data_IF_931297521829
#
_entry.id   IF_931297521829
#
_cell.length_a   1.000
_cell.length_b   1.000
_cell.length_c   1.000
_cell.angle_alpha   90.00
_cell.angle_beta   90.00
_cell.angle_gamma   90.00
#
_symmetry.space_group_name_H-M   'P 1'
#
loop_
_entity.id
_entity.type
_entity.pdbx_description
1 polymer ?
#
# COMPACT_ATOMS: atom_id res chain seq x y z
N UNK A 1 5.71 24.74 11.06
CA UNK A 1 6.43 25.89 10.11
C UNK A 1 5.79 25.86 8.62
N UNK A 2 4.78 26.37 8.15
CA UNK A 2 4.11 26.44 6.89
C UNK A 2 5.20 26.87 5.86
N UNK A 3 5.09 25.65 4.78
CA UNK A 3 6.03 25.87 3.36
C UNK A 3 4.76 26.43 2.40
N UNK A 4 4.73 27.29 2.14
CA UNK A 4 4.00 27.71 0.81
C UNK A 4 3.25 26.74 -0.48
N UNK A 5 2.12 26.53 0.32
CA UNK A 5 0.98 26.92 -0.81
C UNK A 5 0.70 27.66 -1.49
N UNK A 6 1.06 28.32 -2.02
CA UNK A 6 0.41 29.18 -2.86
C UNK A 6 1.27 29.56 -4.30
N UNK A 7 0.41 28.87 -5.04
CA UNK A 7 -0.35 29.63 -6.67
C UNK A 7 -1.34 28.88 -7.39
N UNK A 8 -2.62 29.38 -7.23
CA UNK A 8 -3.19 28.98 -7.92
C UNK A 8 -3.20 29.24 -9.92
N UNK A 9 -2.09 28.77 -10.30
CA UNK A 9 -2.14 28.46 -11.53
C UNK A 9 -2.87 27.76 -11.92
N UNK A 10 -3.55 27.11 -13.04
CA UNK A 10 -3.59 25.76 -13.41
C UNK A 10 -2.69 25.48 -13.78
N UNK A 11 -1.97 24.23 -13.48
CA UNK A 11 -0.73 23.21 -13.40
C UNK A 11 -1.14 22.77 -15.46
N UNK A 12 -0.36 23.31 -16.44
CA UNK A 12 -0.70 23.44 -17.64
C UNK A 12 0.08 20.92 -17.90
N UNK A 13 -0.80 20.72 -19.46
CA UNK A 13 -0.73 19.58 -19.72
C UNK A 13 -0.17 19.75 -20.91
N UNK A 14 1.38 19.84 -21.04
CA UNK A 14 1.98 19.81 -22.15
C UNK A 14 2.15 18.70 -23.01
N UNK A 15 1.12 17.57 -23.13
CA UNK A 15 0.47 16.44 -24.12
C UNK A 15 1.47 16.21 -25.60
N UNK A 16 2.02 17.39 -25.72
CA UNK A 16 2.73 17.27 -27.44
C UNK A 16 3.98 16.79 -26.77
N UNK A 17 4.68 17.03 -25.87
CA UNK A 17 6.10 16.30 -25.60
C UNK A 17 5.99 14.87 -25.54
N UNK A 18 7.74 14.65 -25.56
CA UNK A 18 7.92 12.81 -25.38
C UNK A 18 7.75 12.97 -23.66
N UNK A 19 7.23 11.99 -22.87
CA UNK A 19 7.55 12.04 -21.30
C UNK A 19 9.13 12.01 -21.09
N UNK A 20 10.43 11.58 -22.63
CA UNK A 20 11.47 11.94 -21.71
C UNK A 20 12.00 13.17 -21.79
N UNK A 21 11.08 13.74 -22.72
CA UNK A 21 11.97 15.57 -22.67
C UNK A 21 12.23 16.03 -21.14
N UNK A 22 13.26 16.67 -21.02
CA UNK A 22 13.67 16.78 -19.88
C UNK A 22 13.55 18.25 -19.68
N UNK A 23 12.89 19.11 -20.58
CA UNK A 23 12.05 20.24 -20.14
C UNK A 23 10.70 20.48 -19.43
N UNK A 24 9.73 19.18 -20.23
CA UNK A 24 8.92 18.81 -19.13
C UNK A 24 9.00 18.35 -18.05
N UNK A 25 10.14 17.11 -17.55
CA UNK A 25 10.58 16.63 -16.45
C UNK A 25 11.01 17.67 -15.42
N UNK A 26 11.82 18.37 -16.19
CA UNK A 26 12.14 19.89 -14.92
C UNK A 26 11.05 20.78 -15.03
N UNK A 27 9.84 20.81 -15.81
CA UNK A 27 8.70 21.38 -15.21
C UNK A 27 8.00 20.71 -14.36
N UNK A 28 7.94 19.42 -14.28
CA UNK A 28 7.20 18.50 -13.44
C UNK A 28 7.81 18.62 -12.04
N UNK A 29 9.37 18.55 -12.29
CA UNK A 29 10.11 18.51 -10.77
C UNK A 29 9.78 19.68 -10.15
N UNK A 30 9.52 20.91 -10.73
CA UNK A 30 9.01 22.07 -10.12
C UNK A 30 7.72 22.23 -9.70
N UNK A 31 7.17 21.36 -10.20
CA UNK A 31 5.84 21.73 -9.87
C UNK A 31 4.82 22.71 -10.86
N UNK A 32 5.56 22.57 -11.73
CA UNK A 32 5.09 23.72 -13.25
C UNK A 32 3.83 22.95 -13.89
N UNK A 33 4.46 21.72 -14.34
CA UNK A 33 3.49 20.85 -15.29
C UNK A 33 2.97 19.40 -14.92
N UNK A 34 1.83 18.70 -15.21
CA UNK A 34 1.34 17.43 -14.82
C UNK A 34 1.30 16.65 -16.47
N UNK A 35 2.15 15.75 -15.73
CA UNK A 35 2.07 14.38 -16.54
C UNK A 35 0.78 13.61 -17.00
N UNK A 36 0.24 13.44 -18.81
CA UNK A 36 -0.83 12.70 -19.32
C UNK A 36 -0.69 11.05 -18.59
N UNK A 37 -1.67 10.93 -19.24
CA UNK A 37 -1.76 8.96 -18.74
C UNK A 37 -0.57 8.38 -19.79
N UNK A 38 -0.75 8.79 -20.99
CA UNK A 38 0.20 8.73 -22.34
C UNK A 38 1.85 8.64 -21.85
N UNK A 39 2.23 9.89 -21.36
CA UNK A 39 3.47 10.09 -20.81
C UNK A 39 3.99 9.13 -19.65
N UNK A 40 2.88 8.64 -19.05
CA UNK A 40 3.11 8.04 -17.31
C UNK A 40 3.39 6.40 -18.29
N UNK A 41 2.55 5.92 -19.58
CA UNK A 41 2.85 4.73 -19.60
C UNK A 41 4.51 5.02 -20.28
N UNK A 42 4.70 5.84 -21.09
CA UNK A 42 5.88 6.21 -22.16
C UNK A 42 6.95 5.83 -21.05
N UNK A 43 6.71 6.93 -20.06
CA UNK A 43 7.73 6.76 -18.69
C UNK A 43 8.33 5.20 -17.99
N UNK A 44 6.95 4.52 -17.85
CA UNK A 44 7.09 3.25 -17.25
C UNK A 44 7.75 2.31 -18.30
N UNK A 45 7.87 2.46 -19.74
CA UNK A 45 8.35 1.37 -20.56
C UNK A 45 9.12 1.98 -21.52
N UNK A 46 9.79 2.71 -21.37
CA UNK A 46 10.60 4.07 -22.35
C UNK A 46 11.78 4.25 -21.49
N UNK A 47 11.93 5.13 -20.58
CA UNK A 47 12.77 6.23 -20.02
C UNK A 47 13.67 5.17 -19.43
N UNK A 48 15.35 5.74 -19.49
CA UNK A 48 16.24 5.34 -18.46
C UNK A 48 16.21 5.88 -17.03
N UNK A 49 16.32 4.31 -16.75
CA UNK A 49 16.02 4.57 -15.40
C UNK A 49 17.39 5.67 -14.24
N UNK A 50 18.06 5.57 -14.75
CA UNK A 50 18.86 6.98 -14.55
C UNK A 50 18.13 8.17 -14.19
N UNK A 51 17.58 8.56 -15.59
CA UNK A 51 16.70 9.52 -15.92
C UNK A 51 15.64 9.75 -14.55
N UNK A 52 14.76 8.27 -14.70
CA UNK A 52 13.87 8.45 -13.79
C UNK A 52 14.19 9.15 -12.27
N UNK A 53 15.24 8.28 -11.54
CA UNK A 53 15.81 8.38 -10.39
C UNK A 53 15.99 10.16 -10.32
N UNK A 54 16.96 10.77 -11.11
CA UNK A 54 17.39 12.17 -11.51
C UNK A 54 16.26 12.45 -11.18
N UNK A 55 14.95 12.77 -11.55
CA UNK A 55 13.88 14.09 -11.81
C UNK A 55 12.62 13.27 -11.04
N UNK A 56 12.69 12.42 -10.50
CA UNK A 56 12.08 11.93 -8.77
C UNK A 56 12.46 12.42 -7.76
N UNK A 57 13.56 12.46 -7.70
CA UNK A 57 14.71 12.43 -6.51
C UNK A 57 14.73 14.13 -6.46
N UNK A 58 14.71 14.73 -7.67
CA UNK A 58 14.22 16.62 -8.26
C UNK A 58 12.96 17.13 -7.30
N UNK A 59 11.76 16.35 -7.62
CA UNK A 59 10.32 16.49 -7.57
C UNK A 59 10.48 16.14 -5.76
N UNK A 60 10.91 15.25 -5.10
CA UNK A 60 10.82 14.52 -4.08
C UNK A 60 11.37 15.86 -3.01
N UNK A 61 12.90 16.67 -3.77
CA UNK A 61 13.57 17.57 -2.77
C UNK A 61 12.94 19.04 -3.03
N UNK A 62 12.24 19.47 -4.08
CA UNK A 62 11.10 20.37 -4.25
C UNK A 62 9.66 19.99 -3.16
N UNK A 63 9.51 19.50 -2.63
CA UNK A 63 8.52 19.11 -2.04
C UNK A 63 8.92 18.72 -0.62
N UNK A 64 9.59 18.64 -0.14
CA UNK A 64 10.56 17.84 1.06
C UNK A 64 11.42 18.61 1.56
N UNK A 65 12.38 19.56 0.72
CA UNK A 65 13.56 19.83 0.98
C UNK A 65 14.94 18.60 0.66
N UNK A 66 16.11 19.31 1.31
CA UNK A 66 17.24 18.41 0.83
C UNK A 66 17.45 17.31 1.99
N UNK A 67 17.10 18.12 3.23
CA UNK A 67 17.82 17.67 4.82
C UNK A 67 17.22 16.24 5.51
N UNK A 68 15.62 16.31 5.13
CA UNK A 68 14.95 15.12 6.22
C UNK A 68 14.14 13.59 5.05
N UNK A 69 14.43 12.77 5.53
CA UNK A 69 13.70 11.71 5.57
C UNK A 69 13.35 10.59 6.24
N UNK A 70 11.84 10.57 6.21
CA UNK A 70 11.01 10.10 7.42
C UNK A 70 10.94 8.59 8.06
N UNK A 71 10.30 8.19 8.49
CA UNK A 71 10.23 6.93 9.18
C UNK A 71 8.68 6.91 10.22
N UNK A 72 7.94 6.25 10.42
CA UNK A 72 7.09 6.05 11.50
C UNK A 72 7.69 4.85 12.81
N UNK A 73 7.08 5.09 14.18
CA UNK A 73 6.98 3.97 14.83
C UNK A 73 5.65 3.54 15.07
N UNK A 74 4.79 2.47 14.26
CA UNK A 74 3.61 2.06 14.36
C UNK A 74 3.85 0.28 14.55
N UNK A 75 2.58 0.07 14.85
CA UNK A 75 2.15 -1.45 15.04
C UNK A 75 1.36 -1.61 13.91
N UNK A 76 1.44 -2.97 12.90
CA UNK A 76 0.75 -3.65 12.20
C UNK A 76 -0.23 -4.28 12.94
N UNK A 77 -1.18 -4.55 13.51
CA UNK A 77 -2.21 -5.65 14.37
C UNK A 77 -3.44 -5.42 13.19
N UNK A 78 -2.99 -7.50 12.99
CA UNK A 78 -4.10 -7.70 12.02
C UNK A 78 -5.04 -9.03 13.34
N UNK A 79 -6.49 -8.07 13.31
CA UNK A 79 -7.25 -8.39 14.73
C UNK A 79 -7.62 -9.80 14.15
N UNK A 80 -7.76 -10.01 12.91
CA UNK A 80 -8.51 -11.18 12.57
C UNK A 80 -8.32 -11.58 11.19
N UNK A 81 -8.22 -12.88 10.49
CA UNK A 81 -7.74 -13.54 9.35
C UNK A 81 -8.88 -14.32 8.89
N UNK A 82 -9.86 -14.30 9.61
CA UNK A 82 -11.28 -14.52 8.93
C UNK A 82 -11.89 -13.77 7.78
N UNK A 83 -11.94 -14.24 6.81
CA UNK A 83 -11.98 -13.09 5.64
C UNK A 83 -13.15 -14.03 4.44
N UNK A 84 -13.97 -13.09 4.40
CA UNK A 84 -15.37 -13.32 3.45
C UNK A 84 -14.75 -13.51 2.00
N UNK A 85 -13.62 -12.59 1.97
CA UNK A 85 -13.10 -12.74 -0.03
C UNK A 85 -12.34 -13.33 -0.33
N UNK A 86 -12.28 -14.13 -1.15
CA UNK A 86 -11.20 -14.89 -1.87
C UNK A 86 -10.68 -14.74 -2.90
N UNK A 87 -9.60 -13.22 -2.63
CA UNK A 87 -8.62 -12.97 -3.33
C UNK A 87 -7.34 -13.85 -3.71
N UNK A 88 -6.99 -14.02 -5.08
CA UNK A 88 -6.06 -15.26 -5.41
C UNK A 88 -4.61 -14.74 -5.00
N UNK A 89 -4.32 -13.86 -5.16
CA UNK A 89 -3.16 -12.51 -4.47
C UNK A 89 -2.72 -12.89 -2.67
N UNK A 90 -3.81 -13.17 -2.07
CA UNK A 90 -3.87 -13.42 -0.83
C UNK A 90 -3.35 -14.76 0.10
N UNK A 91 -2.37 -14.90 0.78
CA UNK A 91 -1.94 -15.87 1.41
C UNK A 91 -2.49 -15.60 2.92
N UNK A 92 -2.92 -14.72 3.72
CA UNK A 92 -3.32 -14.61 5.27
C UNK A 92 -4.97 -15.38 5.23
N UNK A 93 -5.72 -15.08 4.14
CA UNK A 93 -7.09 -15.42 4.53
C UNK A 93 -7.14 -16.20 4.67
N UNK A 94 -8.14 -16.66 5.45
CA UNK A 94 -8.67 -18.24 6.32
C UNK A 94 -10.59 -17.77 6.17
N UNK A 95 -11.01 -18.92 5.88
CA UNK A 95 -12.30 -19.54 5.81
C UNK A 95 -12.52 -19.79 7.97
N UNK A 96 -13.49 -19.71 8.06
CA UNK A 96 -13.74 -19.20 9.84
C UNK A 96 -13.38 -20.95 10.39
N UNK A 97 -13.66 -21.90 9.69
CA UNK A 97 -13.43 -23.49 10.47
C UNK A 97 -11.70 -23.66 9.82
N UNK A 98 -11.20 -23.05 9.20
CA UNK A 98 -9.36 -23.28 9.52
C UNK A 98 -9.09 -23.59 10.41
N UNK A 99 -8.16 -24.24 10.64
CA UNK A 99 -6.74 -24.97 11.72
C UNK A 99 -6.59 -23.49 12.42
N UNK A 100 -5.65 -22.67 11.66
CA UNK A 100 -5.65 -21.59 11.67
C UNK A 100 -5.93 -20.17 12.00
N UNK A 101 -7.67 -19.96 12.10
CA UNK A 101 -8.09 -18.88 11.91
C UNK A 101 -8.32 -18.17 13.38
N UNK A 102 -8.63 -17.07 13.28
CA UNK A 102 -8.78 -16.46 14.71
C UNK A 102 -8.90 -15.02 14.54
N UNK A 103 -9.35 -14.29 15.83
CA UNK A 103 -9.80 -13.20 16.34
C UNK A 103 -9.23 -13.25 17.53
N UNK A 104 -8.28 -11.95 17.52
CA UNK A 104 -8.15 -11.77 18.68
C UNK A 104 -8.83 -10.92 19.42
N UNK A 105 -9.23 -11.06 20.93
CA UNK A 105 -9.49 -10.38 22.20
C UNK A 105 -8.67 -8.75 22.11
N UNK A 106 -9.84 -8.29 22.73
CA UNK A 106 -9.98 -6.79 23.17
C UNK A 106 -8.22 -6.78 24.14
N UNK A 107 -8.26 -7.56 25.24
CA UNK A 107 -7.12 -7.61 25.53
C UNK A 107 -5.62 -7.89 24.97
N UNK A 108 -5.22 -8.73 24.50
CA UNK A 108 -4.50 -8.92 23.60
C UNK A 108 -4.28 -8.00 21.94
N UNK A 109 -4.94 -7.03 21.79
CA UNK A 109 -5.24 -5.84 21.28
C UNK A 109 -4.26 -4.59 21.85
N UNK A 110 -4.51 -4.37 23.00
CA UNK A 110 -4.26 -3.38 23.98
C UNK A 110 -2.87 -3.58 24.56
N UNK A 111 -2.58 -5.05 24.38
CA UNK A 111 -0.75 -5.75 25.12
C UNK A 111 -0.62 -5.15 24.00
N UNK A 112 -0.80 -5.53 22.96
CA UNK A 112 0.05 -5.26 21.86
C UNK A 112 0.51 -3.68 21.06
N UNK A 113 -0.70 -2.20 22.06
CA UNK A 113 -0.54 -1.35 21.96
C UNK A 113 0.47 -1.03 23.30
N UNK A 114 0.17 -1.55 24.16
CA UNK A 114 0.94 -1.33 25.23
C UNK A 114 2.53 -1.41 24.89
N UNK A 115 2.96 -2.33 24.41
CA UNK A 115 4.42 -2.61 23.98
C UNK A 115 4.68 -2.13 23.05
N UNK A 116 3.79 -1.16 21.84
CA UNK A 116 4.06 -0.35 20.91
C UNK A 116 4.36 1.49 21.62
N UNK A 117 3.69 1.62 22.70
CA UNK A 117 4.04 2.45 22.90
C UNK A 117 5.08 2.83 24.07
N UNK A 118 5.42 1.60 24.75
CA UNK A 118 6.59 1.53 25.39
C UNK A 118 7.77 1.69 24.61
N UNK A 119 7.69 1.37 23.53
CA UNK A 119 9.07 2.08 22.52
C UNK A 119 8.90 3.03 21.71
N UNK A 120 7.81 3.99 22.29
CA UNK A 120 7.91 5.66 21.88
C UNK A 120 6.71 5.41 20.75
N UNK A 121 5.90 4.72 20.14
CA UNK A 121 5.29 4.72 18.71
C UNK A 121 3.81 5.35 19.11
N UNK A 122 3.80 5.81 18.59
CA UNK A 122 2.27 6.79 17.85
C UNK A 122 1.26 6.56 17.14
N UNK A 123 0.89 5.40 16.84
CA UNK A 123 0.37 4.99 15.66
C UNK A 123 0.08 3.39 15.57
N UNK A 124 -1.29 2.84 15.70
CA UNK A 124 -1.37 1.40 14.94
C UNK A 124 -2.14 1.49 13.28
N UNK A 125 -1.60 0.58 12.68
CA UNK A 125 -1.81 0.29 11.70
C UNK A 125 -2.92 -0.67 11.35
N UNK A 126 -4.11 -0.78 11.94
CA UNK A 126 -4.92 -2.00 12.23
C UNK A 126 -6.22 -2.57 11.25
N UNK A 127 -5.67 -3.87 10.62
CA UNK A 127 -6.35 -3.98 9.45
C UNK A 127 -6.93 -5.45 10.07
N UNK A 128 -7.86 -6.13 9.26
CA UNK A 128 -8.56 -7.76 8.98
C UNK A 128 -8.86 -8.37 8.06
N UNK A 129 -8.93 -9.61 8.09
CA UNK A 129 -10.64 -10.04 7.26
C UNK A 129 -11.97 -9.60 7.33
N UNK A 130 -12.39 -9.74 6.49
CA UNK A 130 -13.99 -9.27 6.35
C UNK A 130 -14.59 -10.61 7.32
N UNK A 131 -14.81 -10.34 8.61
CA UNK A 131 -15.39 -11.54 9.13
C UNK A 131 -16.61 -11.01 10.01
N UNK A 132 -18.00 -12.09 9.29
CA UNK A 132 -19.39 -11.84 8.84
C UNK A 132 -19.86 -12.03 10.70
N UNK A 133 -18.87 -12.57 11.48
CA UNK A 133 -19.19 -12.48 12.85
C UNK A 133 -19.22 -12.24 13.87
N UNK A 134 -18.47 -10.79 13.17
CA UNK A 134 -18.07 -9.38 14.12
C UNK A 134 -19.42 -8.18 14.08
N UNK A 135 -20.31 -8.19 15.57
CA UNK A 135 -21.28 -7.20 14.90
C UNK A 135 -20.36 -5.55 14.74
N UNK A 136 -21.08 -4.79 14.50
CA UNK A 136 -20.54 -3.43 14.68
C UNK A 136 -20.10 -2.90 15.91
N UNK A 137 -21.14 -3.25 17.43
CA UNK A 137 -20.76 -2.88 18.16
C UNK A 137 -19.43 -3.94 18.96
N UNK A 138 -18.78 -4.78 18.16
CA UNK A 138 -17.78 -5.63 18.84
C UNK A 138 -16.76 -4.49 17.88
N UNK A 139 -16.38 -3.66 16.96
CA UNK A 139 -15.79 -2.89 16.22
C UNK A 139 -15.66 -1.16 17.21
N UNK A 140 -16.54 -0.86 17.56
CA UNK A 140 -17.24 0.18 18.17
C UNK A 140 -16.43 0.10 19.59
N UNK A 141 -16.99 -0.94 19.97
CA UNK A 141 -16.03 -1.15 21.50
C UNK A 141 -14.74 -1.32 22.13
N UNK A 142 -14.47 -2.21 20.58
CA UNK A 142 -12.93 -2.00 20.37
C UNK A 142 -11.84 -0.45 20.31
N UNK A 143 -12.05 0.02 19.20
CA UNK A 143 -12.19 1.51 19.13
C UNK A 143 -12.13 2.20 20.46
N UNK A 144 -13.50 2.30 20.85
CA UNK A 144 -13.34 3.13 22.62
C UNK A 144 -12.72 2.56 23.45
N UNK A 145 -12.66 1.36 23.52
CA UNK A 145 -11.41 0.71 24.50
C UNK A 145 -10.49 1.06 24.17
N UNK A 146 -9.77 1.50 23.10
CA UNK A 146 -8.35 1.87 22.44
C UNK A 146 -7.95 2.90 22.81
N UNK A 147 -9.12 3.87 22.65
CA UNK A 147 -8.79 5.64 23.10
C UNK A 147 -9.03 5.75 24.50
N UNK A 148 -9.56 4.99 25.49
CA UNK A 148 -9.89 5.28 26.53
C UNK A 148 -8.62 4.76 27.13
N UNK A 149 -7.48 3.96 27.05
CA UNK A 149 -6.75 3.13 27.56
C UNK A 149 -5.26 3.75 26.97
N UNK A 150 -5.22 4.18 25.57
CA UNK A 150 -4.03 4.76 24.83
C UNK A 150 -4.48 6.36 23.62
N UNK A 151 -4.52 7.20 25.08
CA UNK A 151 -5.59 7.71 23.85
C UNK A 151 -4.79 9.06 23.07
N UNK A 152 -3.60 8.90 23.35
CA UNK A 152 -2.19 9.63 22.06
C UNK A 152 -1.99 8.73 21.28
N UNK A 153 -2.58 7.59 21.17
CA UNK A 153 -2.47 6.66 20.03
C UNK A 153 -3.13 6.89 18.93
N UNK A 154 -2.58 7.21 17.49
CA UNK A 154 -3.59 7.07 16.41
C UNK A 154 -3.75 5.93 16.05
N UNK A 155 -5.13 5.60 15.68
CA UNK A 155 -5.75 5.01 14.90
C UNK A 155 -6.40 4.71 13.76
N UNK A 156 -5.47 4.20 12.84
CA UNK A 156 -5.00 4.40 11.38
C UNK A 156 -5.71 2.64 10.86
N UNK A 157 -6.52 2.51 10.67
CA UNK A 157 -7.74 1.27 10.99
C UNK A 157 -8.68 1.17 10.11
N UNK A 158 -8.89 -0.31 9.65
CA UNK A 158 -9.31 -0.88 8.40
C UNK A 158 -9.59 -0.60 7.06
N UNK A 159 -10.21 -0.58 6.07
CA UNK A 159 -9.91 -0.59 4.83
C UNK A 159 -11.09 0.22 4.12
N UNK A 160 -11.38 -0.01 2.77
CA UNK A 160 -12.52 0.19 1.77
C UNK A 160 -13.08 -1.08 1.62
N UNK A 161 -12.30 -2.07 1.53
CA UNK A 161 -13.32 -3.27 1.51
C UNK A 161 -13.82 -3.86 3.00
N UNK A 162 -13.18 -3.58 3.94
CA UNK A 162 -14.11 -3.78 5.30
C UNK A 162 -15.11 -2.60 5.31
N UNK A 163 -14.85 -1.46 5.12
CA UNK A 163 -16.46 -0.57 5.03
C UNK A 163 -17.38 -0.79 4.46
N UNK A 164 -17.39 -1.65 2.89
CA UNK A 164 -17.96 -2.03 1.72
C UNK A 164 -18.65 -3.24 2.66
N UNK A 165 -18.16 -3.82 3.15
CA UNK A 165 -18.69 -5.20 4.08
C UNK A 165 -19.30 -4.81 5.07
N UNK A 166 -18.92 -3.80 6.08
CA UNK A 166 -19.69 -2.99 6.72
C UNK A 166 -20.96 -2.46 6.08
N UNK A 167 -21.07 -2.16 5.64
CA UNK A 167 -22.29 -1.73 4.80
C UNK A 167 -23.41 -3.18 4.49
N UNK A 168 -22.61 -3.92 3.87
CA UNK A 168 -23.34 -4.97 3.71
C UNK A 168 -23.99 -5.94 4.65
N UNK A 169 -23.13 -6.04 5.70
CA UNK A 169 -23.42 -6.55 6.90
C UNK A 169 -24.36 -6.24 8.22
N UNK A 170 -24.46 -4.97 8.27
CA UNK A 170 -25.15 -4.43 8.75
C UNK A 170 -26.48 -3.45 8.52
N UNK A 171 -26.11 -3.06 6.89
CA UNK A 171 -27.91 -2.75 6.42
C UNK A 171 -28.04 -1.26 6.86
N UNK A 172 -26.65 -0.42 7.01
CA UNK A 172 -26.96 0.80 7.57
C UNK A 172 -27.71 2.08 6.83
N UNK A 173 -29.04 2.58 7.24
CA UNK A 173 -29.87 3.38 6.38
C UNK A 173 -29.14 4.55 5.51
N UNK A 174 -29.56 4.84 4.59
CA UNK A 174 -29.10 5.63 3.54
C UNK A 174 -30.04 5.07 1.75
N UNK A 175 -29.79 6.01 0.69
CA UNK A 175 -30.41 5.56 -0.23
C UNK A 175 -29.44 5.55 -1.37
N UNK A 176 -28.05 6.00 -0.89
CA UNK A 176 -27.05 5.71 -1.81
C UNK A 176 -25.91 4.78 -1.10
N UNK A 177 -25.03 4.29 -1.63
CA UNK A 177 -23.61 4.13 -0.89
C UNK A 177 -22.69 4.63 -0.47
N UNK A 178 -23.17 5.87 -0.67
CA UNK A 178 -22.18 7.30 0.10
C UNK A 178 -22.71 7.47 0.96
N UNK A 179 -24.12 7.46 1.52
CA UNK A 179 -24.33 7.81 2.52
C UNK A 179 -24.48 6.53 3.53
N UNK A 180 -24.86 5.40 3.02
CA UNK A 180 -24.28 4.30 3.65
C UNK A 180 -22.83 3.95 4.61
N UNK A 181 -21.67 4.52 3.50
CA UNK A 181 -20.70 4.72 4.06
C UNK A 181 -20.09 5.53 4.74
N UNK A 182 -20.85 6.94 4.95
CA UNK A 182 -21.28 7.64 5.88
C UNK A 182 -21.64 7.43 6.72
N UNK A 183 -22.64 6.85 7.21
CA UNK A 183 -23.21 6.37 7.86
C UNK A 183 -22.62 5.18 9.26
N UNK A 184 -21.65 4.06 8.31
CA UNK A 184 -20.33 3.58 9.42
C UNK A 184 -19.37 4.56 9.60
N UNK A 185 -19.17 5.55 8.78
CA UNK A 185 -17.64 6.29 9.26
C UNK A 185 -17.96 7.15 10.24
N UNK A 186 -18.83 7.81 10.41
CA UNK A 186 -19.54 8.48 11.64
C UNK A 186 -19.56 7.95 12.66
N UNK A 187 -19.56 6.48 12.87
CA UNK A 187 -19.56 6.24 14.05
C UNK A 187 -18.66 5.36 14.37
N UNK A 188 -17.39 5.19 13.50
CA UNK A 188 -16.16 4.87 13.60
C UNK A 188 -15.60 5.35 14.27
N UNK A 189 -15.51 6.88 13.34
CA UNK A 189 -15.55 7.94 13.95
C UNK A 189 -15.15 8.40 15.73
N UNK A 190 -16.97 8.38 15.62
CA UNK A 190 -17.05 8.54 17.18
C UNK A 190 -16.52 7.79 17.91
N UNK A 191 -16.65 6.78 17.98
CA UNK A 191 -15.69 5.75 18.76
C UNK A 191 -14.04 5.42 18.70
N UNK A 192 -13.58 6.24 18.09
CA UNK A 192 -11.95 6.56 18.20
C UNK A 192 -11.28 6.27 16.29
N UNK A 193 -11.93 6.16 15.57
CA UNK A 193 -11.16 5.97 14.15
C UNK A 193 -10.71 7.17 13.72
N UNK A 194 -9.20 7.23 13.82
CA UNK A 194 -8.65 8.72 13.56
C UNK A 194 -8.29 8.60 11.83
N UNK A 195 -7.89 7.77 11.26
CA UNK A 195 -7.40 7.67 9.42
C UNK A 195 -8.08 6.33 9.16
N UNK A 196 -8.36 6.51 7.65
CA UNK A 196 -8.75 5.09 7.05
C UNK A 196 -6.86 4.85 6.04
N UNK A 197 -7.15 3.39 6.19
CA UNK A 197 -5.59 3.41 5.29
C UNK A 197 -5.97 2.99 4.18
N UNK A 198 -5.06 3.06 2.89
CA UNK A 198 -5.03 2.75 1.97
C UNK A 198 -5.04 1.25 1.27
N UNK A 199 -5.73 0.24 2.17
CA UNK A 199 -5.70 -1.29 1.85
C UNK A 199 -6.29 -1.71 0.67
N UNK A 200 -6.33 -2.64 -0.24
CA UNK A 200 -7.06 -2.77 -1.00
C UNK A 200 -7.65 -2.17 -2.35
N UNK A 201 -6.54 -1.24 -2.51
CA UNK A 201 -6.23 -0.34 -3.51
C UNK A 201 -5.72 -1.39 -5.11
N UNK A 202 -5.07 -2.06 -4.70
CA UNK A 202 -4.27 -3.36 -5.40
C UNK A 202 -4.02 -2.63 -6.99
N UNK A 203 -4.76 -3.07 -7.95
CA UNK A 203 -5.18 -2.45 -9.38
C UNK A 203 -6.45 -2.00 -9.82
N UNK A 204 -6.86 -0.79 -9.85
CA UNK A 204 -8.29 -0.15 -9.87
C UNK A 204 -8.80 -1.01 -11.51
N UNK A 205 -8.28 -1.11 -12.62
CA UNK A 205 -8.47 -2.16 -13.84
C UNK A 205 -9.80 -2.93 -13.75
N UNK A 206 -10.59 -2.93 -14.36
CA UNK A 206 -11.63 -3.97 -13.88
C UNK A 206 -11.15 -4.96 -14.64
N UNK A 207 -10.60 -5.32 -15.69
CA UNK A 207 -10.20 -6.35 -15.61
C UNK A 207 -9.56 -7.30 -15.38
N UNK A 208 -8.46 -6.66 -14.39
CA UNK A 208 -7.31 -7.45 -13.38
C UNK A 208 -8.48 -7.43 -12.56
N UNK A 209 -9.32 -6.58 -11.58
CA UNK A 209 -10.09 -6.99 -10.32
C UNK A 209 -10.92 -8.44 -10.65
N UNK A 210 -11.86 -8.07 -11.47
CA UNK A 210 -12.61 -9.09 -11.81
C UNK A 210 -11.47 -10.55 -11.36
N UNK A 211 -10.11 -10.69 -12.22
CA UNK A 211 -9.72 -11.95 -11.51
C UNK A 211 -8.61 -12.28 -10.56
N UNK A 212 -8.30 -11.01 -9.59
CA UNK A 212 -7.68 -10.95 -8.47
C UNK A 212 -8.46 -10.99 -7.55
N UNK A 213 -9.46 -9.99 -7.41
CA UNK A 213 -10.43 -9.56 -6.14
C UNK A 213 -11.57 -10.34 -5.94
N UNK A 214 -11.91 -11.93 -6.20
CA UNK A 214 -13.28 -12.47 -5.56
C UNK A 214 -14.00 -12.31 -4.61
N UNK A 215 -14.76 -11.41 -4.32
CA UNK A 215 -15.40 -10.74 -3.20
C UNK A 215 -14.76 -9.53 -3.06
N UNK A 216 -14.05 -8.81 -3.22
CA UNK A 216 -13.46 -7.19 -2.83
C UNK A 216 -14.02 -6.62 -3.60
N UNK A 217 -14.08 -5.16 -3.15
CA UNK A 217 -14.95 -4.02 -3.52
C UNK A 217 -14.31 -3.62 -4.96
N UNK A 218 -15.11 -3.37 -5.52
CA UNK A 218 -14.29 -2.32 -7.06
C UNK A 218 -13.88 -1.25 -7.13
N UNK A 219 -13.13 -0.65 -8.04
CA UNK A 219 -12.57 0.54 -7.64
C UNK A 219 -13.35 1.96 -7.41
N UNK A 220 -14.64 2.02 -8.15
CA UNK A 220 -15.51 3.16 -7.52
C UNK A 220 -15.85 3.27 -5.89
N UNK A 221 -16.46 1.91 -5.92
CA UNK A 221 -16.93 1.47 -3.73
C UNK A 221 -15.80 1.91 -3.14
N UNK A 222 -14.50 1.15 -3.71
CA UNK A 222 -13.14 1.94 -2.75
C UNK A 222 -12.98 3.20 -2.69
N UNK A 223 -12.58 3.83 -3.70
CA UNK A 223 -12.75 5.55 -3.89
C UNK A 223 -13.75 6.31 -3.30
N UNK A 224 -14.88 5.69 -3.27
CA UNK A 224 -16.05 6.24 -2.66
C UNK A 224 -15.80 6.42 -1.35
N UNK A 225 -15.58 5.36 -0.59
CA UNK A 225 -15.31 5.25 0.45
C UNK A 225 -14.09 6.03 0.95
N UNK A 226 -13.04 5.85 0.22
CA UNK A 226 -12.02 7.44 0.88
C UNK A 226 -12.28 8.56 0.88
N UNK A 227 -13.44 9.07 0.00
CA UNK A 227 -13.52 10.40 -0.48
C UNK A 227 -15.05 10.40 0.58
N UNK A 228 -15.95 9.91 1.21
CA UNK A 228 -16.17 9.69 2.37
C UNK A 228 -15.85 10.12 3.47
N UNK A 229 -14.57 9.49 3.84
CA UNK A 229 -14.00 9.85 5.11
C UNK A 229 -13.16 10.98 5.06
N UNK A 230 -12.54 11.57 4.17
CA UNK A 230 -12.33 12.92 3.35
C UNK A 230 -12.75 13.72 3.66
N UNK A 231 -14.32 13.73 3.70
CA UNK A 231 -15.22 14.81 3.98
C UNK A 231 -15.50 14.55 5.58
N UNK A 232 -15.70 13.67 5.82
CA UNK A 232 -15.58 13.82 7.51
C UNK A 232 -13.78 14.52 7.80
N UNK A 233 -13.34 15.00 7.38
CA UNK A 233 -12.11 15.30 7.72
C UNK A 233 -11.11 14.70 7.98
N UNK A 234 -11.06 13.17 7.49
CA UNK A 234 -10.18 12.16 8.09
C UNK A 234 -8.74 12.44 6.95
N UNK A 235 -7.90 12.01 6.95
CA UNK A 235 -6.72 11.73 6.32
C UNK A 235 -6.92 10.45 5.40
N UNK A 236 -6.71 9.80 4.45
CA UNK A 236 -6.33 8.91 4.07
C UNK A 236 -4.93 8.12 3.71
N UNK A 237 -4.77 7.16 3.33
CA UNK A 237 -3.69 6.77 2.75
C UNK A 237 -4.03 5.59 1.17
N UNK A 238 -3.01 5.77 0.01
CA UNK A 238 -3.77 5.24 -1.19
C UNK A 238 -2.18 3.98 -1.44
N UNK A 239 -2.55 3.13 -1.98
CA UNK A 239 -1.96 1.92 -2.19
C UNK A 239 -2.11 1.41 -3.70
N UNK A 240 -0.84 0.40 -4.01
CA UNK A 240 -0.79 -0.24 -5.32
C UNK A 240 0.32 -1.34 -5.33
N UNK A 241 -0.77 -2.46 -4.95
CA UNK A 241 -0.01 -3.93 -5.47
C UNK A 241 0.14 -3.84 -7.27
N UNK A 242 1.15 -4.16 -7.25
CA UNK A 242 1.69 -4.64 -8.74
C UNK A 242 2.70 -5.59 -9.14
N UNK A 243 2.74 -6.00 -10.39
CA UNK A 243 3.90 -7.21 -10.84
C UNK A 243 3.24 -8.12 -10.77
N UNK A 244 1.92 -8.43 -11.32
CA UNK A 244 1.16 -9.35 -11.70
C UNK A 244 0.70 -9.73 -12.86
N UNK A 245 -1.09 -9.71 -13.12
CA UNK A 245 -1.62 -9.59 -14.15
C UNK A 245 -1.67 -8.80 -15.32
N UNK A 246 -1.07 -7.51 -14.76
CA UNK A 246 -1.67 -6.05 -15.06
C UNK A 246 -0.60 -5.66 -15.99
N UNK A 247 -1.10 -4.48 -16.81
CA UNK A 247 -0.34 -3.63 -18.00
C UNK A 247 -0.34 -2.71 -17.46
N UNK A 248 0.90 -2.09 -17.68
CA UNK A 248 1.97 -0.81 -17.22
C UNK A 248 0.53 0.41 -17.32
N UNK A 249 0.08 0.54 -18.41
CA UNK A 249 -1.66 1.49 -18.34
C UNK A 249 -1.82 1.14 -17.32
N UNK A 250 -2.27 -0.16 -16.83
CA UNK A 250 -3.02 -0.33 -15.51
C UNK A 250 -2.63 0.32 -14.38
N UNK A 251 -1.60 0.42 -14.57
CA UNK A 251 -0.96 0.85 -13.05
C UNK A 251 -0.94 2.34 -13.04
N UNK A 252 -0.68 3.13 -14.45
CA UNK A 252 -1.18 4.24 -14.38
C UNK A 252 -2.67 4.77 -14.41
N UNK A 253 -3.41 3.97 -15.23
CA UNK A 253 -5.18 4.48 -14.56
C UNK A 253 -5.18 4.26 -13.01
N UNK A 254 -4.29 3.52 -12.64
CA UNK A 254 -4.71 3.54 -10.61
C UNK A 254 -4.33 5.00 -10.29
N UNK A 255 -3.18 5.28 -10.45
CA UNK A 255 -2.38 6.65 -10.00
C UNK A 255 -3.47 7.49 -10.52
N UNK A 256 -3.94 8.02 -11.91
CA UNK A 256 -4.66 8.67 -12.63
C UNK A 256 -5.94 9.03 -12.10
N UNK A 257 -6.43 7.41 -11.27
CA UNK A 257 -7.80 7.42 -10.56
C UNK A 257 -7.43 8.34 -9.11
N UNK A 258 -6.33 8.08 -8.53
CA UNK A 258 -6.51 8.48 -7.13
C UNK A 258 -5.98 10.10 -7.06
N UNK A 259 -5.37 10.52 -8.31
CA UNK A 259 -4.91 11.56 -8.64
C UNK A 259 -6.18 12.68 -8.82
N UNK A 260 -7.05 12.14 -9.59
CA UNK A 260 -8.56 12.60 -10.07
C UNK A 260 -9.09 12.71 -8.37
N UNK A 261 -9.34 11.82 -8.03
CA UNK A 261 -10.14 11.65 -7.02
C UNK A 261 -9.66 12.73 -5.39
N UNK A 262 -8.06 12.67 -5.42
CA UNK A 262 -6.97 13.68 -4.24
C UNK A 262 -7.70 15.37 -4.97
N UNK A 263 -7.50 15.41 -6.01
CA UNK A 263 -8.08 16.96 -6.92
C UNK A 263 -9.51 17.05 -6.07
N UNK A 264 -10.81 15.98 -6.24
CA UNK A 264 -11.93 16.47 -6.03
C UNK A 264 -11.81 16.18 -4.46
N UNK A 265 -11.09 15.79 -3.72
CA UNK A 265 -10.69 16.25 -2.12
C UNK A 265 -10.41 17.91 -1.74
N UNK A 266 -9.29 18.14 -2.65
CA UNK A 266 -8.48 19.48 -1.79
C UNK A 266 -9.68 20.19 -3.17
N UNK A 267 -10.68 20.11 -3.80
CA UNK A 267 -11.29 21.32 -4.33
C UNK A 267 -12.42 21.64 -3.07
N UNK A 268 -12.93 20.06 -2.76
CA UNK A 268 -13.76 20.09 -1.14
C UNK A 268 -13.70 21.44 -0.45
N UNK A 269 -12.55 22.08 0.25
CA UNK A 269 -11.67 23.20 0.83
C UNK A 269 -11.86 21.93 2.16
N UNK A 270 -11.86 21.07 2.55
CA UNK A 270 -12.16 20.76 3.80
C UNK A 270 -10.29 19.73 4.24
N UNK A 271 -10.21 19.69 5.30
CA UNK A 271 -8.73 19.06 5.63
C UNK A 271 -7.93 17.72 5.42
N UNK A 272 -9.43 16.61 5.04
CA UNK A 272 -9.22 15.25 4.86
C UNK A 272 -9.03 15.00 2.90
N UNK A 273 -7.71 14.32 3.18
CA UNK A 273 -7.26 14.13 1.91
C UNK A 273 -6.47 12.72 1.75
N UNK A 274 -5.77 12.62 0.74
CA UNK A 274 -4.90 11.40 0.96
C UNK A 274 -3.54 12.09 1.16
N UNK A 275 -2.46 10.97 2.37
CA UNK A 275 -1.21 11.82 2.69
C UNK A 275 -0.08 11.10 2.25
N UNK A 276 -0.54 10.08 1.60
CA UNK A 276 0.13 9.04 0.98
C UNK A 276 -0.01 8.07 -0.20
N UNK A 277 1.22 7.44 -0.55
CA UNK A 277 0.74 6.25 -1.74
C UNK A 277 2.62 5.79 -1.82
N UNK A 278 1.86 4.09 -1.29
CA UNK A 278 2.72 3.06 -1.22
C UNK A 278 2.54 2.38 -2.62
N UNK A 279 3.66 1.86 -2.68
CA UNK A 279 3.45 0.85 -3.94
C UNK A 279 3.83 -0.43 -3.72
N UNK A 280 3.43 -1.70 -4.02
CA UNK A 280 4.76 -2.98 -3.40
C UNK A 280 4.65 -3.70 -4.23
N UNK A 281 5.57 -4.28 -5.04
CA UNK A 281 5.43 -5.68 -6.27
C UNK A 281 4.61 -6.66 -5.34
N UNK A 282 3.91 -7.65 -5.83
CA UNK A 282 3.10 -8.82 -5.40
C UNK A 282 3.84 -9.75 -5.21
N UNK A 283 3.91 -10.49 -4.00
CA UNK A 283 4.85 -11.62 -3.62
C UNK A 283 3.97 -12.71 -3.59
N UNK A 284 4.51 -13.94 -4.61
CA UNK A 284 3.69 -14.76 -5.04
C UNK A 284 3.80 -16.08 -4.19
N UNK A 285 4.26 -15.96 -3.42
CA UNK A 285 4.37 -17.07 -2.59
C UNK A 285 3.31 -17.54 -1.83
N UNK A 286 2.72 -18.61 -1.44
CA UNK A 286 1.63 -19.39 -0.79
C UNK A 286 0.35 -18.66 -1.78
N UNK A 287 0.15 -18.25 -2.17
CA UNK A 287 -1.36 -17.73 -2.95
C UNK A 287 -1.61 -18.38 -4.43
N UNK A 288 -2.92 -18.61 -4.50
CA UNK A 288 -3.57 -18.80 -5.78
C UNK A 288 -3.04 -18.64 -6.93
N UNK A 289 -2.84 -17.14 -7.19
CA UNK A 289 -2.28 -16.27 -7.99
C UNK A 289 -0.60 -16.57 -8.35
N UNK A 290 0.25 -16.92 -7.61
CA UNK A 290 1.28 -17.13 -7.43
C UNK A 290 1.59 -18.58 -8.08
N UNK A 291 0.70 -19.55 -8.41
CA UNK A 291 1.02 -20.73 -8.72
C UNK A 291 0.31 -20.66 -10.34
N UNK A 292 0.20 -19.76 -10.91
CA UNK A 292 0.36 -19.45 -12.38
C UNK A 292 2.06 -19.44 -13.12
N UNK A 293 2.46 -19.92 -14.25
CA UNK A 293 3.66 -19.62 -14.71
C UNK A 293 4.37 -18.00 -14.81
N UNK A 294 5.30 -18.13 -14.32
CA UNK A 294 6.05 -16.31 -15.29
C UNK A 294 6.12 -16.29 -16.34
N UNK A 295 6.13 -15.02 -17.19
CA UNK A 295 6.04 -14.70 -17.84
C UNK A 295 7.19 -14.36 -18.31
N UNK A 296 7.96 -14.73 -19.63
CA UNK A 296 9.24 -15.03 -19.91
C UNK A 296 10.01 -16.15 -19.26
N UNK A 297 9.34 -16.89 -19.44
CA UNK A 297 9.83 -18.21 -18.93
C UNK A 297 9.97 -19.32 -20.16
N UNK A 298 9.03 -19.11 -21.11
CA UNK A 298 9.23 -19.46 -22.24
C UNK A 298 9.99 -19.08 -23.76
N UNK A 299 10.67 -20.12 -24.24
CA UNK A 299 11.55 -19.36 -25.56
C UNK A 299 10.65 -18.28 -26.84
N UNK A 300 10.78 -17.30 -26.56
CA UNK A 300 10.12 -15.87 -27.64
C UNK A 300 9.15 -15.49 -26.68
N UNK A 301 9.32 -15.39 -25.84
CA UNK A 301 7.94 -14.85 -24.62
C UNK A 301 8.56 -13.15 -24.52
N UNK A 302 9.66 -13.08 -24.28
CA UNK A 302 10.78 -11.61 -23.90
C UNK A 302 10.32 -10.64 -25.27
N UNK A 303 10.32 -11.55 -26.44
CA UNK A 303 10.03 -10.62 -27.67
C UNK A 303 8.88 -10.56 -28.06
N UNK A 304 7.34 -10.93 -27.39
CA UNK A 304 6.36 -10.61 -27.59
C UNK A 304 5.67 -9.70 -26.59
N UNK A 305 4.60 -9.12 -26.68
CA UNK A 305 3.95 -8.39 -25.89
C UNK A 305 3.73 -8.96 -24.43
N UNK A 306 3.56 -8.48 -23.46
CA UNK A 306 2.40 -9.24 -22.19
C UNK A 306 1.44 -9.09 -22.81
N UNK A 307 0.34 -10.00 -22.23
CA UNK A 307 -0.82 -10.49 -22.34
C UNK A 307 -1.71 -9.03 -21.34
N UNK A 308 -1.24 -8.88 -20.18
CA UNK A 308 -1.71 -7.73 -19.73
C UNK A 308 -1.59 -6.31 -20.24
N UNK A 309 -0.19 -6.00 -20.77
CA UNK A 309 -0.24 -5.09 -22.05
C UNK A 309 -1.63 -4.77 -22.93
N UNK A 310 -1.43 -5.88 -23.39
CA UNK A 310 -2.46 -6.02 -24.55
C UNK A 310 -3.85 -5.68 -24.08
N UNK A 311 -3.96 -5.88 -23.31
CA UNK A 311 -5.82 -6.12 -22.56
C UNK A 311 -5.80 -4.79 -21.49
N UNK A 312 -4.56 -3.92 -21.43
CA UNK A 312 -4.30 -2.99 -20.08
C UNK A 312 -4.29 -1.59 -21.62
N UNK A 313 -4.08 -1.49 -22.35
CA UNK A 313 -4.21 -0.72 -23.77
C UNK A 313 -5.80 -1.09 -24.26
N UNK A 314 -6.02 -2.10 -24.35
CA UNK A 314 -7.67 -2.33 -25.12
C UNK A 314 -8.69 -1.87 -24.01
N UNK A 315 -8.38 -1.36 -22.64
CA UNK A 315 -9.38 -0.97 -21.46
C UNK A 315 -9.29 0.76 -21.45
N UNK A 316 -7.82 0.74 -22.30
CA UNK A 316 -8.31 2.54 -22.56
C UNK A 316 -8.16 3.50 -21.25
N UNK A 317 -7.23 3.23 -20.31
CA UNK A 317 -7.47 3.80 -19.02
C UNK A 317 -8.93 3.80 -18.35
N UNK A 318 -9.98 3.06 -19.36
CA UNK A 318 -11.14 3.10 -18.12
C UNK A 318 -12.45 3.18 -19.51
N UNK A 319 -11.88 4.17 -20.39
CA UNK A 319 -12.82 4.57 -21.41
C UNK A 319 -13.62 2.88 -22.07
N UNK A 320 -13.30 1.84 -21.92
CA UNK A 320 -13.64 0.68 -22.25
C UNK A 320 -14.20 -0.49 -21.20
N UNK A 321 -15.00 0.21 -20.43
CA UNK A 321 -15.07 -0.64 -18.83
C UNK A 321 -15.20 -2.08 -19.41
N UNK A 322 -15.92 -2.31 -20.45
CA UNK A 322 -16.51 -3.44 -20.94
C UNK A 322 -15.72 -4.73 -21.26
N UNK A 323 -14.36 -3.97 -21.65
CA UNK A 323 -13.43 -4.78 -22.44
C UNK A 323 -13.48 -6.43 -22.21
N UNK A 324 -13.86 -7.38 -22.96
CA UNK A 324 -13.82 -8.48 -22.87
C UNK A 324 -12.68 -9.03 -23.45
N UNK A 325 -11.18 -9.54 -22.87
CA UNK A 325 -9.75 -9.92 -23.14
C UNK A 325 -9.61 -11.40 -24.10
N UNK A 326 -11.57 -11.98 -24.12
CA UNK A 326 -10.89 -13.16 -24.94
C UNK A 326 -11.67 -12.33 -26.55
N UNK A 327 -11.61 -11.51 -26.85
CA UNK A 327 -12.03 -11.33 -28.12
C UNK A 327 -11.36 -10.39 -28.44
N UNK A 328 -9.78 -9.99 -27.20
CA UNK A 328 -8.40 -9.67 -28.09
C UNK A 328 -7.58 -10.04 -28.77
N UNK A 329 -8.02 -11.22 -28.93
CA UNK A 329 -7.34 -12.75 -29.92
C UNK A 329 -6.16 -13.08 -29.28
N UNK A 330 -5.58 -13.55 -29.93
CA UNK A 330 -4.26 -14.82 -29.47
C UNK A 330 -3.32 -13.99 -28.11
N UNK A 331 -3.22 -12.66 -28.73
CA UNK A 331 -2.06 -11.86 -27.66
C UNK A 331 -2.55 -11.86 -26.58
N UNK A 332 -3.74 -11.57 -26.04
CA UNK A 332 -4.68 -11.77 -24.58
C UNK A 332 -4.98 -12.76 -24.13
N UNK A 333 -5.09 -14.20 -25.01
CA UNK A 333 -5.60 -15.32 -24.58
C UNK A 333 -5.20 -16.10 -23.36
N UNK A 334 -3.46 -15.78 -22.94
CA UNK A 334 -3.16 -16.08 -21.46
C UNK A 334 -3.13 -14.99 -20.56
N UNK A 335 -4.25 -13.72 -20.34
CA UNK A 335 -4.46 -13.07 -19.23
C UNK A 335 -4.40 -13.68 -18.30
N UNK A 336 -3.67 -13.08 -17.26
CA UNK A 336 -3.86 -13.97 -15.72
C UNK A 336 -4.46 -15.40 -15.93
N UNK A 337 -3.50 -15.91 -16.86
CA UNK A 337 -2.84 -17.51 -16.77
C UNK A 337 -1.32 -17.24 -16.54
N UNK A 338 -0.95 -15.93 -16.65
CA UNK A 338 0.98 -15.70 -16.31
C UNK A 338 1.22 -14.36 -15.62
N UNK A 339 2.19 -14.32 -15.10
CA UNK A 339 2.55 -13.15 -14.60
C UNK A 339 3.95 -12.77 -14.71
N UNK A 340 3.78 -11.60 -14.73
CA UNK A 340 4.70 -10.59 -14.89
C UNK A 340 5.13 -10.20 -13.45
N UNK A 341 6.00 -10.71 -13.02
CA UNK A 341 6.67 -10.66 -11.80
C UNK A 341 7.74 -9.22 -11.39
N UNK A 342 7.86 -8.22 -10.60
CA UNK A 342 8.25 -6.83 -10.99
C UNK A 342 9.60 -7.41 -9.69
N UNK A 343 10.97 -7.01 -10.20
CA UNK A 343 11.94 -6.93 -9.52
C UNK A 343 12.54 -5.65 -9.01
N UNK A 344 13.53 -5.31 -8.66
CA UNK A 344 14.24 -4.22 -8.23
C UNK A 344 14.13 -3.13 -9.07
N UNK A 345 14.98 -3.21 -10.82
CA UNK A 345 14.38 -1.71 -11.46
C UNK A 345 13.01 -1.56 -12.14
N UNK A 346 12.01 -2.57 -12.37
CA UNK A 346 10.66 -2.27 -12.49
C UNK A 346 9.50 -1.67 -11.07
N UNK A 347 10.57 -2.39 -10.03
CA UNK A 347 9.84 -1.61 -8.79
C UNK A 347 10.48 0.32 -8.31
N UNK A 348 11.96 0.55 -8.62
CA UNK A 348 11.99 1.94 -8.64
C UNK A 348 11.51 2.77 -10.21
N UNK A 349 11.69 1.87 -11.08
CA UNK A 349 10.93 2.31 -11.83
C UNK A 349 9.21 2.99 -11.45
N UNK A 350 8.99 2.35 -11.29
CA UNK A 350 7.11 2.44 -10.77
C UNK A 350 7.14 3.64 -9.52
N UNK A 351 7.68 3.48 -8.61
CA UNK A 351 8.22 4.49 -7.73
C UNK A 351 8.88 6.11 -7.91
N UNK A 352 9.37 5.87 -8.95
CA UNK A 352 9.80 7.25 -9.40
C UNK A 352 8.80 7.89 -10.31
N UNK A 353 7.82 7.10 -11.49
CA UNK A 353 6.88 7.51 -11.76
C UNK A 353 5.77 7.92 -11.48
N UNK A 354 5.62 7.06 -9.76
CA UNK A 354 4.31 7.58 -9.04
C UNK A 354 4.65 8.64 -8.59
N UNK A 355 6.11 9.62 -8.10
CA UNK A 355 6.26 10.52 -7.51
C UNK A 355 6.39 11.47 -8.76
N UNK A 356 6.57 11.41 -9.65
CA UNK A 356 6.26 12.60 -10.88
C UNK A 356 4.94 12.33 -11.27
N UNK A 357 4.12 11.55 -11.26
CA UNK A 357 2.70 11.54 -11.56
C UNK A 357 1.68 12.05 -10.70
N UNK A 358 1.92 11.86 -9.41
CA UNK A 358 0.72 11.71 -8.36
C UNK A 358 1.64 13.19 -7.85
N UNK A 359 1.29 14.29 -8.50
CA UNK A 359 1.76 15.86 -8.59
C UNK A 359 0.96 16.14 -7.46
N UNK A 360 0.07 15.51 -6.65
CA UNK A 360 -1.04 15.96 -5.60
C UNK A 360 -1.43 15.39 -4.44
N UNK A 361 -0.13 14.73 -4.13
CA UNK A 361 -0.21 13.30 -3.02
C UNK A 361 1.02 13.65 -2.11
N UNK A 362 0.92 14.09 -1.20
CA UNK A 362 2.22 14.82 -0.20
C UNK A 362 3.34 13.71 -0.29
N UNK A 363 2.86 12.64 0.65
CA UNK A 363 4.27 11.41 0.45
C UNK A 363 4.17 10.34 -0.24
N UNK A 364 5.16 10.08 -0.91
CA UNK A 364 5.66 8.37 -1.52
C UNK A 364 6.60 7.39 -0.38
N UNK A 365 6.05 6.67 -0.33
CA UNK A 365 6.26 5.62 0.43
C UNK A 365 7.26 4.87 -0.41
N UNK A 366 8.70 4.04 0.32
CA UNK A 366 9.61 3.05 0.35
C UNK A 366 8.60 1.79 0.80
N UNK A 367 8.99 1.18 -0.23
CA UNK A 367 8.56 -0.78 0.14
C UNK A 367 9.53 -1.68 0.73
N UNK A 368 10.42 -1.19 0.88
CA UNK A 368 11.71 -1.88 1.91
C UNK A 368 11.12 -3.02 2.39
N UNK A 369 9.79 -3.32 2.78
CA UNK A 369 9.54 -5.02 3.79
C UNK A 369 9.31 -5.84 1.96
N UNK A 370 9.04 -5.64 0.75
CA UNK A 370 8.95 -6.47 0.20
C UNK A 370 10.03 -6.01 -0.65
N UNK A 371 10.93 -5.56 -0.83
CA UNK A 371 12.42 -5.20 -1.73
C UNK A 371 13.55 -5.35 -0.96
N UNK A 372 13.39 -5.42 0.11
CA UNK A 372 14.80 -5.32 1.19
C UNK A 372 15.12 -4.49 1.27
N UNK A 373 15.85 -4.05 2.48
CA UNK A 373 16.61 -2.72 2.78
C UNK A 373 16.95 -1.66 1.84
N UNK A 374 18.01 -2.62 1.39
CA UNK A 374 18.97 -1.67 0.28
C UNK A 374 18.12 -1.41 -1.06
N UNK A 375 17.06 -1.96 -1.37
CA UNK A 375 16.24 -1.53 -2.32
C UNK A 375 15.66 -0.11 -2.10
N UNK A 376 14.87 -0.75 -0.53
CA UNK A 376 14.10 0.42 -0.08
C UNK A 376 14.78 1.45 0.55
N UNK A 377 16.12 1.43 0.85
CA UNK A 377 17.05 2.91 0.65
C UNK A 377 17.27 3.79 -0.38
N UNK A 378 17.48 2.65 -1.80
CA UNK A 378 17.56 3.17 -2.90
C UNK A 378 16.40 4.34 -3.16
N UNK A 379 15.12 3.65 -3.14
CA UNK A 379 13.79 4.46 -3.11
C UNK A 379 14.23 5.62 -2.85
N UNK A 380 15.14 6.24 -1.78
CA UNK A 380 15.21 7.59 -1.31
C UNK A 380 15.61 8.82 -2.00
N UNK A 381 15.94 8.22 -2.99
CA UNK A 381 16.60 8.88 -4.41
C UNK A 381 15.94 8.60 -5.32
N UNK A 382 14.92 7.51 -5.68
CA UNK A 382 13.57 7.63 -6.38
C UNK A 382 12.63 8.06 -6.57
N UNK A 383 12.37 8.80 -5.30
CA UNK A 383 11.02 9.86 -5.19
C UNK A 383 10.28 9.37 -3.89
N UNK A 384 11.03 8.84 -3.22
CA UNK A 384 10.21 8.56 -1.90
C UNK A 384 11.12 9.33 -0.35
N UNK A 385 10.42 10.04 -0.09
CA UNK A 385 10.26 10.81 1.09
C UNK A 385 10.51 10.41 2.68
N UNK A 386 10.00 8.98 2.70
CA UNK A 386 9.28 7.90 3.77
C UNK A 386 9.91 6.72 3.35
N UNK A 387 10.35 5.86 4.48
CA UNK A 387 10.74 4.88 4.63
C UNK A 387 9.70 3.89 5.13
N UNK A 388 8.34 4.40 5.75
CA UNK A 388 7.45 3.34 6.48
C UNK A 388 7.98 3.20 7.81
N UNK A 389 7.67 2.07 7.91
CA UNK A 389 7.43 2.21 9.44
C UNK A 389 8.40 0.82 10.47
N UNK A 390 8.94 1.18 11.44
CA UNK A 390 9.67 -0.05 12.49
C UNK A 390 8.77 -1.04 12.31
N UNK A 391 8.97 -2.20 12.03
CA UNK A 391 8.29 -3.61 12.01
C UNK A 391 8.72 -4.54 12.81
N UNK A 392 7.49 -3.89 13.79
CA UNK A 392 7.44 -4.87 15.35
C UNK A 392 6.49 -6.28 15.13
N UNK A 393 5.97 -6.09 13.99
CA UNK A 393 5.05 -7.57 13.47
C UNK A 393 4.72 -7.14 12.32
N UNK A 394 5.14 -8.51 11.36
CA UNK A 394 4.49 -8.45 9.65
C UNK A 394 4.01 -9.94 9.74
N UNK A 395 2.26 -9.97 9.59
CA UNK A 395 1.46 -10.98 9.32
C UNK A 395 0.94 -11.63 8.11
N UNK A 396 0.90 -10.32 6.90
CA UNK A 396 0.54 -10.50 5.49
C UNK A 396 1.47 -10.57 4.77
N UNK A 397 2.49 -10.02 4.43
CA UNK A 397 3.83 -9.76 3.68
C UNK A 397 4.59 -11.38 3.88
N UNK A 398 4.55 -12.05 4.99
CA UNK A 398 5.01 -12.55 5.98
C UNK A 398 4.56 -14.29 5.65
N UNK A 399 3.11 -14.36 5.37
CA UNK A 399 2.78 -15.35 4.92
C UNK A 399 2.23 -15.66 3.35
N UNK A 400 3.13 -14.50 2.86
CA UNK A 400 3.68 -14.77 1.43
C UNK A 400 4.74 -14.96 0.87
N UNK A 401 5.11 -15.19 1.89
CA UNK A 401 7.27 -15.69 1.78
C UNK A 401 7.75 -14.88 2.02
N UNK A 402 7.85 -13.50 2.20
CA UNK A 402 8.96 -12.43 2.19
C UNK A 402 8.80 -11.88 3.80
N UNK A 403 10.24 -11.98 4.44
CA UNK A 403 10.12 -11.55 5.99
C UNK A 403 11.61 -10.63 5.71
N UNK A 404 11.36 -9.63 5.60
CA UNK A 404 11.90 -8.12 6.49
C UNK A 404 11.43 -8.04 7.34
N UNK A 405 12.69 -7.07 8.36
CA UNK A 405 12.68 -6.72 9.68
C UNK A 405 13.30 -5.50 9.79
N UNK A 406 12.90 -4.22 9.86
CA UNK A 406 13.93 -3.30 10.42
C UNK A 406 13.38 -2.75 11.69
N UNK A 407 14.64 -2.44 12.42
CA UNK A 407 14.49 -1.97 13.75
C UNK A 407 14.58 -0.27 13.53
N UNK A 408 14.33 0.63 14.61
CA UNK A 408 14.81 1.89 14.21
C UNK A 408 15.57 2.49 14.16
N UNK A 409 17.05 1.61 14.48
CA UNK A 409 18.79 1.69 14.25
C UNK A 409 18.62 1.53 12.89
N UNK A 410 18.21 0.29 12.39
CA UNK A 410 18.86 0.14 10.83
C UNK A 410 17.75 1.35 9.92
N UNK A 411 16.75 1.71 10.20
CA UNK A 411 16.00 2.69 9.43
C UNK A 411 17.00 4.07 9.84
N UNK A 412 17.34 4.50 10.74
CA UNK A 412 18.47 5.21 10.79
C UNK A 412 19.00 5.74 9.96
N UNK A 413 20.00 4.48 9.92
CA UNK A 413 21.23 3.88 9.37
C UNK A 413 21.08 4.42 7.52
N UNK A 414 20.44 3.40 7.38
CA UNK A 414 19.47 3.08 5.58
C UNK A 414 19.30 4.91 4.97
N UNK A 415 18.72 5.73 6.36
CA UNK A 415 18.41 7.04 5.57
C UNK A 415 20.03 8.00 5.62
N UNK A 416 20.27 7.43 6.73
CA UNK A 416 21.91 8.61 6.86
C UNK A 416 23.20 8.25 5.94
N UNK A 417 22.98 6.54 5.42
CA UNK A 417 23.86 6.22 4.65
C UNK A 417 23.13 6.63 2.75
N UNK A 418 21.79 7.04 2.67
CA UNK A 418 21.46 7.57 1.44
C UNK A 418 21.64 9.09 1.42
N UNK A 419 22.53 10.11 2.38
CA UNK A 419 22.79 10.99 2.39
C UNK A 419 21.76 12.21 2.96
N UNK A 420 21.05 11.70 3.60
CA UNK A 420 20.17 12.39 4.90
C UNK A 420 20.40 12.03 6.07
N UNK A 421 19.02 13.20 7.09
CA UNK A 421 18.92 13.42 8.15
C UNK A 421 17.84 12.40 8.50
N UNK A 422 17.46 11.32 9.29
CA UNK A 422 16.61 10.46 9.86
C UNK A 422 15.22 11.43 10.71
N UNK A 423 14.47 11.20 10.25
CA UNK A 423 13.56 12.37 11.27
C UNK A 423 12.03 10.67 11.56
N UNK A 424 11.92 10.78 12.44
CA UNK A 424 10.21 10.13 13.10
C UNK A 424 8.96 11.15 13.03
N UNK A 425 8.29 10.96 12.32
CA UNK A 425 6.75 11.17 11.75
C UNK A 425 5.95 11.00 12.82
N UNK A 426 5.22 11.82 13.00
CA UNK A 426 3.54 10.75 12.95
C UNK A 426 2.88 10.13 12.08
N UNK A 427 1.34 9.99 12.01
CA UNK A 427 0.47 10.14 10.69
C UNK A 427 0.05 11.11 10.05
N UNK A 428 0.15 12.36 10.37
CA UNK A 428 0.10 13.84 9.35
C UNK A 428 1.17 13.91 9.14
N UNK A 429 2.43 13.65 8.89
CA UNK A 429 3.64 13.55 8.65
C UNK A 429 4.51 15.01 9.43
N UNK A 430 4.08 15.05 10.28
CA UNK A 430 4.88 15.98 11.80
C UNK A 430 5.84 15.47 12.25
N UNK A 431 6.91 15.82 12.27
CA UNK A 431 8.04 15.62 12.74
C UNK A 431 8.46 15.88 14.41
N UNK A 432 8.29 14.79 14.86
CA UNK A 432 8.13 14.49 16.15
C UNK A 432 9.40 13.92 17.07
N UNK A 433 11.08 13.80 15.93
CA UNK A 433 12.19 13.62 16.53
C UNK A 433 13.25 13.69 15.49
N UNK A 434 14.18 14.54 15.05
CA UNK A 434 14.96 14.72 14.69
C UNK A 434 16.59 14.07 14.95
N UNK A 435 17.18 13.47 14.25
CA UNK A 435 18.38 12.21 14.39
C UNK A 435 19.54 12.98 14.12
N UNK A 436 19.91 14.23 13.94
CA UNK A 436 21.12 14.59 13.65
C UNK A 436 22.19 14.59 14.86
N UNK A 437 22.19 14.33 15.97
CA UNK A 437 22.93 14.37 17.26
C UNK A 437 23.66 13.22 17.35
N UNK A 438 24.47 12.72 18.55
CA UNK A 438 25.33 11.50 18.95
C UNK A 438 24.61 10.12 19.49
N UNK A 439 23.46 10.73 20.01
CA UNK A 439 22.36 10.25 20.50
C UNK A 439 21.54 9.47 19.03
N UNK A 440 21.81 9.52 18.26
CA UNK A 440 21.07 9.39 16.78
C UNK A 440 20.85 7.39 17.41
N UNK A 441 19.58 6.52 17.11
CA UNK A 441 19.73 5.19 17.08
C UNK A 441 20.85 4.43 16.46
N UNK A 442 21.21 4.84 15.25
CA UNK A 442 22.20 4.01 14.13
C UNK A 442 23.45 4.52 14.74
N UNK A 443 23.72 5.56 15.55
CA UNK A 443 24.58 5.86 15.96
C UNK A 443 25.55 5.25 17.55
N UNK A 444 24.12 4.64 18.14
CA UNK A 444 24.67 4.09 19.43
C UNK A 444 25.03 2.93 19.28
N UNK A 445 24.76 1.91 17.75
CA UNK A 445 25.39 1.13 17.68
C UNK A 445 26.50 0.84 16.88
N UNK A 446 27.22 -0.07 18.36
CA UNK A 446 29.24 0.17 18.12
C UNK A 446 29.32 -0.92 17.33
N UNK A 447 28.89 -2.21 16.90
CA UNK A 447 29.14 -3.22 16.21
C UNK A 447 28.28 -3.62 15.53
N UNK A 448 27.78 -3.04 14.35
CA UNK A 448 27.08 -3.85 13.41
C UNK A 448 26.61 -5.43 12.94
N UNK A 449 28.16 -6.18 12.51
CA UNK A 449 28.25 -6.97 12.05
C UNK A 449 27.65 -8.23 13.28
N UNK A 450 27.07 -8.16 14.51
CA UNK A 450 25.86 -8.48 15.62
C UNK A 450 25.00 -7.82 15.83
N UNK A 451 24.82 -7.03 15.03
CA UNK A 451 23.03 -6.29 15.57
C UNK A 451 22.86 -7.20 14.27
N UNK A 452 21.10 -7.23 14.74
CA UNK A 452 20.57 -7.97 14.32
C UNK A 452 18.56 -7.75 14.28
N UNK A 453 17.88 -6.83 13.46
CA UNK A 453 16.85 -6.46 13.88
C UNK A 453 15.92 -7.62 14.15
N UNK A 454 15.30 -7.50 15.54
CA UNK A 454 14.71 -8.61 16.19
C UNK A 454 13.30 -8.59 15.68
N UNK A 455 12.35 -9.35 15.39
CA UNK A 455 11.01 -9.28 15.62
C UNK A 455 10.94 -9.26 16.73
N UNK A 456 9.70 -8.33 17.29
CA UNK A 456 9.82 -8.31 18.81
C UNK A 456 8.55 -9.19 19.45
N UNK A 457 7.65 -9.29 18.11
CA UNK A 457 6.91 -11.11 18.82
C UNK A 457 6.75 -11.82 17.61
N UNK A 458 6.67 -13.08 17.97
CA UNK A 458 6.18 -14.52 17.36
C UNK A 458 4.60 -14.72 17.50
N UNK A 459 4.46 -14.86 16.40
CA UNK A 459 2.77 -15.17 16.35
C UNK A 459 2.53 -16.35 17.07
N UNK A 460 1.22 -16.41 17.79
CA UNK A 460 1.11 -17.86 18.22
C UNK A 460 1.44 -18.72 17.55
N UNK A 461 2.12 -20.06 18.43
CA UNK A 461 2.63 -20.73 17.32
C UNK A 461 1.32 -21.73 16.89
N UNK A 462 1.76 -22.07 15.52
CA UNK A 462 0.79 -23.24 15.24
C UNK A 462 0.65 -24.27 16.23
N UNK A 463 -0.40 -24.50 17.18
CA UNK A 463 -0.26 -25.77 17.95
C UNK A 463 -0.22 -27.01 17.32
N UNK A 464 0.64 -27.49 17.29
CA UNK A 464 1.47 -28.52 16.75
C UNK A 464 0.60 -29.69 17.26
N UNK A 465 -0.64 -30.08 16.94
CA UNK A 465 -1.10 -30.89 17.13
C UNK A 465 -0.66 -32.54 16.22
N UNK A 466 -0.69 -33.18 17.26
CA UNK A 466 0.22 -34.67 16.89
C UNK A 466 -0.75 -35.44 15.63
N UNK A 467 -0.46 -35.15 14.48
CA UNK A 467 -1.16 -35.84 13.53
C UNK A 467 -0.81 -37.09 13.57
N UNK A 468 -1.10 -37.76 14.52
CA UNK A 468 -1.05 -39.83 14.81
C UNK A 468 -1.59 -40.12 13.27
N UNK A 469 -0.53 -40.20 12.23
CA UNK A 469 -0.66 -40.99 11.22
C UNK A 469 -0.85 -42.67 11.37
N UNK A 470 -1.74 -43.17 11.73
CA UNK A 470 -2.00 -44.74 11.25
C UNK A 470 -1.42 -45.03 10.38
N UNK A 471 -0.34 -46.01 10.22
CA UNK A 471 0.58 -45.79 9.18
C UNK A 471 -0.44 -47.36 9.15
N UNK A 472 -1.24 -47.46 8.33
CA UNK A 472 -2.19 -48.88 7.81
C UNK A 472 -1.05 -49.27 6.65
N UNK A 473 -0.04 -49.78 7.25
CA UNK A 473 0.55 -50.85 5.74
C UNK A 473 -0.38 -52.06 5.77
N UNK A 474 -0.88 -51.89 4.31
CA UNK A 474 -1.57 -53.62 3.96
C UNK A 474 -0.06 -53.82 3.26
N UNK A 475 0.01 -54.90 4.55
CA UNK A 475 1.13 -56.50 3.70
C UNK A 475 0.13 -57.08 3.03
N UNK A 476 0.49 -57.20 1.23
CA UNK A 476 0.01 -58.06 0.42
C UNK A 476 0.08 -58.89 1.01
N UNK A 477 -1.01 -60.01 0.70
CA UNK A 477 -0.70 -61.26 0.47
C UNK A 477 -1.60 -61.94 -0.53
#
# INVERSE_FOLDING_TARGET
MSAAMTNGGQIETLGHLSATDEGLLAAVAAGEARLTPEQGVELLTRAPLALLGRWADARCRTLHGDTFRTYIIDRNINYTNVCNAKCTFCAFRRDGDEADAYTLTYEQIHQKIAELVAIGGTQILMQGGMNPALPLEWYLGLLSSIKAKFPKVHVHAFSPPEMVEFVHFFSPPGETFAEQVRWVLVRLREAGLDSLPGGGGEIFAAPVRRKIGLGKCDAESWLTVMHEAQKLGMFTSATMMFGHIEGYADRVHHMMLVRQWQDKALAAGGQGHYKAFISWPFQRENTPLGRVPNWGEKPGELGSEFPGDVVARAFGFGARPEVDYRELGAAAAEFGRRVRMSGAIDYLRTQAVSRLFLDNVYSIGSSWVTMGPHIGQLGLVYGANDMGSVMMEENVVSSAGTTYCLDEAVLCRLIRDAGFVPAQRNNTYDILRVHDGAESPDLRVTDWSTHRAKKTHQERPKEAHEIKAALTVSAAK
#
